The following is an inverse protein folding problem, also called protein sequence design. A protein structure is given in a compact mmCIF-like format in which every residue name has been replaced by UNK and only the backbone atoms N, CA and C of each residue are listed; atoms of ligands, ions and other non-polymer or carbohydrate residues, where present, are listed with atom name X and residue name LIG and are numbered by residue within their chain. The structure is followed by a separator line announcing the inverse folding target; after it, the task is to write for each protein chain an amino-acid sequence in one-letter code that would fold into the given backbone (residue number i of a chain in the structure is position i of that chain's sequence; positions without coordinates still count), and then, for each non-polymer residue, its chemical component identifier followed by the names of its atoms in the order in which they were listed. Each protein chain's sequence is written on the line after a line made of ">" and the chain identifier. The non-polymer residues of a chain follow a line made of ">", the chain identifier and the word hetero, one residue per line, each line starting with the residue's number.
data_IF_111927839202
#
_entry.id   IF_111927839202
#
_cell.length_a   1.000
_cell.length_b   1.000
_cell.length_c   1.000
_cell.angle_alpha   90.00
_cell.angle_beta   90.00
_cell.angle_gamma   90.00
#
_symmetry.space_group_name_H-M   'P 1'
#
loop_
_entity.id
_entity.type
_entity.pdbx_description
1 polymer ?
#
# COMPACT_ATOMS: atom_id res chain seq x y z
N UNK A 1 31.69 27.48 9.17
CA UNK A 1 30.57 26.71 9.10
C UNK A 1 30.94 26.04 10.83
N UNK A 2 30.20 26.44 11.61
CA UNK A 2 29.85 25.46 12.91
C UNK A 2 29.34 24.26 12.52
N UNK A 3 29.89 23.01 13.35
CA UNK A 3 28.93 21.65 12.88
C UNK A 3 27.70 22.33 13.66
N UNK A 4 26.56 21.23 13.16
CA UNK A 4 25.10 21.61 13.73
C UNK A 4 25.54 20.87 15.17
N UNK A 5 25.26 21.66 16.49
CA UNK A 5 24.99 21.42 17.62
C UNK A 5 23.70 20.58 17.76
N UNK A 6 23.74 19.78 17.90
CA UNK A 6 22.52 19.10 17.53
C UNK A 6 22.25 18.89 19.26
N UNK A 7 21.02 20.00 19.53
CA UNK A 7 20.93 19.77 20.99
C UNK A 7 20.11 18.52 21.37
N UNK A 8 20.68 17.26 21.82
CA UNK A 8 20.27 16.19 22.30
C UNK A 8 18.59 16.21 22.96
N UNK A 9 19.00 17.25 23.62
CA UNK A 9 17.43 17.97 24.52
C UNK A 9 16.50 18.09 23.42
N UNK A 10 16.85 18.68 22.38
CA UNK A 10 15.97 19.33 21.43
C UNK A 10 15.26 18.19 20.56
N UNK A 11 16.24 16.96 20.31
CA UNK A 11 15.45 16.07 20.05
C UNK A 11 14.95 15.13 20.23
N UNK A 12 15.18 14.75 21.77
CA UNK A 12 14.58 14.15 22.48
C UNK A 12 12.91 14.65 22.79
N UNK A 13 12.86 15.65 22.70
CA UNK A 13 11.50 16.64 23.24
C UNK A 13 10.88 16.70 22.06
N UNK A 14 11.41 16.63 20.38
CA UNK A 14 10.94 17.07 19.51
C UNK A 14 10.22 15.22 19.15
N UNK A 15 10.86 14.31 19.57
CA UNK A 15 10.53 13.11 19.30
C UNK A 15 9.55 12.60 20.06
N UNK A 16 9.22 13.38 21.57
CA UNK A 16 8.47 12.88 22.20
C UNK A 16 7.43 13.08 21.72
N UNK A 17 6.43 14.32 21.27
CA UNK A 17 6.21 14.89 20.56
C UNK A 17 5.11 14.53 19.26
N UNK A 18 6.36 13.28 18.87
CA UNK A 18 5.69 12.58 17.52
C UNK A 18 5.02 11.18 17.90
N UNK A 19 4.91 11.20 19.09
CA UNK A 19 4.84 9.69 19.75
C UNK A 19 3.17 10.04 20.46
N UNK A 20 2.62 8.91 19.87
CA UNK A 20 1.21 8.26 20.01
C UNK A 20 1.16 6.98 20.47
N UNK A 21 -0.54 6.61 20.80
CA UNK A 21 -0.86 5.41 21.10
C UNK A 21 0.35 4.63 22.23
N UNK A 22 0.94 3.11 21.95
CA UNK A 22 2.24 2.96 22.86
C UNK A 22 3.17 3.12 23.49
N UNK A 23 3.55 4.20 21.98
CA UNK A 23 4.49 4.42 21.96
C UNK A 23 4.90 5.75 22.68
N UNK A 24 3.86 6.85 22.96
CA UNK A 24 3.88 7.63 24.23
C UNK A 24 3.99 6.90 25.59
N UNK A 25 3.00 6.07 25.46
CA UNK A 25 2.55 5.45 27.20
C UNK A 25 4.18 4.52 27.47
N UNK A 26 5.03 3.79 26.21
CA UNK A 26 6.36 3.55 26.89
C UNK A 26 7.25 5.01 27.30
N UNK A 27 7.24 5.89 26.52
CA UNK A 27 7.81 6.76 27.06
C UNK A 27 8.01 7.35 28.00
N UNK A 28 6.48 7.84 28.70
CA UNK A 28 6.07 8.11 29.95
C UNK A 28 7.49 7.46 31.00
N UNK A 29 7.14 5.74 31.03
CA UNK A 29 7.83 4.48 32.05
C UNK A 29 9.21 5.12 31.85
N UNK A 30 10.21 5.63 31.05
CA UNK A 30 11.34 5.33 30.85
C UNK A 30 11.92 6.15 32.30
N UNK A 31 12.78 5.47 32.45
CA UNK A 31 13.73 5.75 33.72
C UNK A 31 15.00 7.17 32.88
N UNK A 32 14.62 8.12 33.88
CA UNK A 32 15.28 9.54 33.01
C UNK A 32 17.07 9.50 33.55
N UNK A 33 16.93 8.57 34.34
CA UNK A 33 18.90 8.21 34.64
C UNK A 33 19.50 7.58 33.71
N UNK A 34 18.23 7.09 33.20
CA UNK A 34 19.44 5.84 31.74
C UNK A 34 19.43 6.30 30.33
N UNK A 35 18.66 7.32 29.95
CA UNK A 35 17.84 7.98 29.31
C UNK A 35 18.63 9.37 29.08
N UNK A 36 20.32 9.54 28.97
CA UNK A 36 21.22 10.91 28.95
C UNK A 36 21.04 11.62 27.93
N UNK A 37 21.00 11.05 26.48
CA UNK A 37 21.60 11.10 25.18
C UNK A 37 20.46 10.99 23.84
N UNK A 38 20.25 11.28 22.78
CA UNK A 38 19.04 11.20 21.87
C UNK A 38 19.69 9.53 21.62
N UNK A 39 21.27 9.59 21.64
CA UNK A 39 21.80 8.09 20.92
C UNK A 39 20.77 7.00 21.89
N UNK A 40 21.11 6.99 23.49
CA UNK A 40 19.90 6.11 24.54
C UNK A 40 18.66 5.92 24.08
N UNK A 41 18.12 7.02 23.98
CA UNK A 41 16.76 7.11 23.65
C UNK A 41 16.68 6.27 22.48
N UNK A 42 16.95 6.53 21.26
CA UNK A 42 16.99 5.94 19.81
C UNK A 42 17.51 4.45 20.43
N UNK A 43 18.81 3.94 21.01
CA UNK A 43 18.74 2.43 21.23
C UNK A 43 17.70 1.79 22.08
N UNK A 44 16.97 2.71 23.15
CA UNK A 44 15.69 1.86 24.17
C UNK A 44 14.71 2.15 23.09
N UNK A 45 14.25 3.06 22.20
CA UNK A 45 13.37 2.91 21.16
C UNK A 45 13.12 1.73 20.21
N UNK A 46 14.43 1.25 19.54
CA UNK A 46 14.54 0.40 18.86
C UNK A 46 14.53 -1.03 19.82
N UNK A 47 15.51 -1.18 20.89
CA UNK A 47 15.12 -1.81 22.13
C UNK A 47 13.94 -2.61 22.41
N UNK A 48 12.93 -1.76 22.69
CA UNK A 48 11.59 -1.75 22.94
C UNK A 48 10.56 -2.52 21.65
N UNK A 49 10.91 -1.32 20.64
CA UNK A 49 9.76 -1.69 19.52
C UNK A 49 10.43 -2.83 18.50
N UNK A 50 11.59 -3.01 18.60
CA UNK A 50 11.96 -4.25 17.69
C UNK A 50 11.51 -5.28 17.27
N UNK A 51 10.41 -6.14 17.92
CA UNK A 51 9.09 -7.02 17.58
C UNK A 51 8.63 -6.90 16.70
N UNK A 52 8.03 -5.27 16.33
CA UNK A 52 7.47 -5.22 15.45
C UNK A 52 8.14 -5.03 14.09
N UNK A 53 8.98 -5.02 13.90
CA UNK A 53 10.13 -5.31 12.42
C UNK A 53 10.04 -7.18 12.42
N UNK A 54 9.79 -8.10 13.56
CA UNK A 54 9.72 -9.12 13.54
C UNK A 54 8.52 -9.81 13.01
N UNK A 55 7.38 -8.67 13.30
CA UNK A 55 5.62 -8.97 13.12
C UNK A 55 5.50 -8.40 11.71
N UNK A 56 6.53 -7.73 10.71
CA UNK A 56 5.95 -6.86 9.63
C UNK A 56 5.40 -8.14 8.83
N UNK A 57 4.44 -7.38 8.14
CA UNK A 57 3.54 -8.01 6.87
C UNK A 57 4.97 -8.63 6.11
N UNK A 58 4.80 -9.87 5.70
CA UNK A 58 5.91 -10.45 4.47
C UNK A 58 5.18 -10.04 3.01
N UNK A 59 6.17 -10.55 1.89
CA UNK A 59 5.84 -10.91 0.65
C UNK A 59 4.33 -11.95 0.41
N UNK A 60 4.18 -13.33 1.61
CA UNK A 60 3.45 -13.64 1.34
C UNK A 60 2.16 -13.13 2.05
N UNK A 61 2.32 -12.62 2.86
CA UNK A 61 1.23 -11.68 3.69
C UNK A 61 -0.47 -10.78 2.44
N UNK A 62 0.91 -10.54 1.77
CA UNK A 62 0.58 -9.57 0.16
C UNK A 62 -0.58 -10.48 -1.12
N UNK A 63 0.80 -11.46 -0.45
CA UNK A 63 -0.15 -12.34 -1.66
C UNK A 63 -0.93 -13.08 -1.09
N UNK A 64 -1.91 -13.09 0.20
CA UNK A 64 -2.62 -13.81 0.69
C UNK A 64 -3.70 -12.80 0.74
N UNK A 65 -3.45 -11.78 0.50
CA UNK A 65 -4.88 -10.46 0.22
C UNK A 65 -5.70 -10.80 -0.14
N UNK A 66 -7.27 -10.66 -0.10
CA UNK A 66 -8.12 -10.66 -1.01
C UNK A 66 -8.74 -9.43 -0.76
N UNK A 67 -9.62 -9.01 -1.73
CA UNK A 67 -10.63 -8.00 -1.77
C UNK A 67 -12.08 -8.42 -0.79
N UNK A 68 -12.51 -8.13 0.35
CA UNK A 68 -13.85 -8.57 0.87
C UNK A 68 -14.85 -8.69 -0.07
N UNK A 69 -15.96 -9.11 -0.08
CA UNK A 69 -17.40 -9.03 -0.87
C UNK A 69 -17.95 -7.62 -1.37
N UNK A 70 -17.59 -6.79 0.02
CA UNK A 70 -18.21 -5.53 0.01
C UNK A 70 -17.30 -4.36 -0.75
N UNK A 71 -15.92 -5.21 -0.73
CA UNK A 71 -15.04 -3.28 -0.51
C UNK A 71 -14.82 -3.19 -1.97
N UNK A 72 -14.92 -1.89 -2.16
CA UNK A 72 -14.34 -1.39 -3.80
C UNK A 72 -12.50 -2.16 -3.90
N UNK A 73 -12.47 -1.44 -5.37
CA UNK A 73 -11.14 -1.76 -5.84
C UNK A 73 -10.17 -0.95 -5.16
N UNK A 74 -10.87 0.36 -5.05
CA UNK A 74 -10.10 1.70 -4.68
C UNK A 74 -9.77 1.33 -3.03
N UNK A 75 -10.93 1.25 -2.10
CA UNK A 75 -10.43 0.86 -1.04
C UNK A 75 -9.29 -0.56 -0.73
N UNK A 76 -9.35 -1.47 -1.72
CA UNK A 76 -8.92 -2.64 -1.46
C UNK A 76 -7.43 -2.44 -1.35
N UNK A 77 -7.42 -1.44 -2.67
CA UNK A 77 -6.11 -0.91 -3.03
C UNK A 77 -5.55 0.09 -2.06
N UNK A 78 -6.02 0.39 -1.25
CA UNK A 78 -5.67 1.69 -0.49
C UNK A 78 -5.17 0.46 0.79
N UNK A 79 -5.77 -0.54 1.34
CA UNK A 79 -5.53 -1.24 2.32
C UNK A 79 -4.48 -2.12 2.00
N UNK A 80 -4.09 -2.67 0.94
CA UNK A 80 -3.14 -3.25 0.18
C UNK A 80 -1.98 -2.57 0.21
N UNK A 81 -2.19 -1.19 -0.39
CA UNK A 81 -0.91 -0.41 -0.24
C UNK A 81 -0.07 0.02 1.31
N UNK A 82 -1.03 0.35 2.22
CA UNK A 82 -0.59 0.33 3.58
C UNK A 82 -0.34 -0.73 4.31
N UNK A 83 -0.14 -2.46 3.64
CA UNK A 83 0.33 -3.19 4.07
C UNK A 83 1.53 -3.05 3.69
N UNK A 84 1.41 -2.89 2.54
CA UNK A 84 3.11 -3.51 1.43
C UNK A 84 3.97 -2.26 2.13
N UNK A 85 3.42 -0.78 2.50
CA UNK A 85 4.71 0.31 2.89
C UNK A 85 4.84 -0.55 4.57
N UNK A 86 4.73 -1.46 5.01
CA UNK A 86 5.34 -2.18 6.13
C UNK A 86 6.00 -3.45 5.66
N UNK A 87 6.16 -3.73 4.76
CA UNK A 87 7.47 -4.58 4.32
C UNK A 87 8.25 -4.46 3.25
N UNK A 88 9.54 -4.99 4.78
CA UNK A 88 11.13 -4.38 4.61
C UNK A 88 11.12 -4.50 3.27
N UNK A 89 12.14 -3.44 2.46
CA UNK A 89 12.78 -3.79 1.02
C UNK A 89 11.83 -4.49 -0.05
N UNK A 90 10.66 -3.72 -0.20
CA UNK A 90 9.66 -3.79 -0.95
C UNK A 90 9.87 -2.69 -2.28
N UNK A 91 10.39 -3.52 -3.21
CA UNK A 91 10.19 -2.34 -4.44
C UNK A 91 8.93 -2.18 -5.31
N UNK A 92 8.63 -0.50 -6.10
CA UNK A 92 7.18 -0.51 -6.45
C UNK A 92 6.85 -1.39 -7.16
N UNK A 93 7.74 -1.28 -8.07
CA UNK A 93 7.25 -2.59 -9.12
C UNK A 93 6.72 -4.33 -8.61
N UNK A 94 7.45 -4.47 -7.36
CA UNK A 94 6.85 -5.78 -6.95
C UNK A 94 5.87 -5.28 -5.90
N UNK A 95 5.34 -4.57 -5.78
CA UNK A 95 3.82 -3.68 -4.79
C UNK A 95 2.34 -4.05 -6.32
N UNK A 96 3.07 -3.63 -7.36
CA UNK A 96 2.30 -3.71 -8.37
C UNK A 96 1.91 -4.80 -9.00
N UNK A 97 3.03 -5.68 -9.41
CA UNK A 97 2.92 -7.17 -9.63
C UNK A 97 2.27 -8.10 -8.49
N UNK A 98 2.47 -7.79 -7.50
CA UNK A 98 1.67 -8.67 -6.09
C UNK A 98 0.44 -7.90 -5.80
N UNK A 99 0.22 -6.86 -6.24
CA UNK A 99 -1.25 -6.62 -6.16
C UNK A 99 -2.72 -6.97 -7.29
N UNK A 100 -1.73 -7.00 -8.75
CA UNK A 100 -2.18 -7.25 -9.63
C UNK A 100 -2.43 -9.21 -9.66
N UNK A 101 -1.76 -9.80 -9.02
CA UNK A 101 -2.07 -11.42 -8.69
C UNK A 101 -3.13 -11.41 -7.65
N UNK A 102 -3.15 -10.54 -7.13
CA UNK A 102 -4.74 -10.39 -5.81
C UNK A 102 -6.00 -10.67 -6.83
N UNK A 103 -5.92 -10.54 -7.85
CA UNK A 103 -6.82 -9.77 -8.63
C UNK A 103 -7.65 -10.86 -9.48
N UNK A 104 -8.57 -10.91 -10.29
CA UNK A 104 -9.16 -12.15 -10.68
C UNK A 104 -8.32 -11.76 -12.05
N UNK A 105 -8.33 -13.37 -12.90
CA UNK A 105 -7.93 -13.43 -14.13
C UNK A 105 -8.18 -12.28 -15.31
N UNK A 106 -9.18 -12.07 -15.39
CA UNK A 106 -10.11 -10.89 -15.98
C UNK A 106 -9.48 -9.82 -16.28
N UNK A 107 -8.62 -9.42 -15.05
CA UNK A 107 -7.72 -8.31 -14.76
C UNK A 107 -6.93 -8.00 -15.35
N UNK A 108 -5.91 -9.33 -16.01
CA UNK A 108 -4.73 -9.17 -16.08
C UNK A 108 -4.01 -8.67 -17.18
N UNK A 109 -4.65 -8.96 -18.42
CA UNK A 109 -4.60 -8.58 -19.62
C UNK A 109 -5.07 -7.03 -19.80
N UNK A 110 -5.71 -6.10 -18.97
CA UNK A 110 -5.79 -4.80 -18.99
C UNK A 110 -5.12 -4.20 -18.15
N UNK A 111 -4.40 -4.77 -16.60
CA UNK A 111 -3.53 -3.89 -16.15
C UNK A 111 -2.19 -4.10 -16.25
N UNK A 112 -1.95 -5.48 -16.72
CA UNK A 112 -0.54 -5.76 -17.19
C UNK A 112 0.38 -4.43 -17.33
N UNK A 113 0.04 -4.36 -18.67
CA UNK A 113 0.74 -2.65 -18.80
C UNK A 113 0.57 -1.56 -17.96
N UNK A 114 -0.29 -1.41 -16.74
CA UNK A 114 -0.05 -0.10 -16.32
C UNK A 114 0.65 -0.64 -14.68
N UNK A 115 0.81 -1.93 -14.97
CA UNK A 115 1.70 -2.68 -13.78
C UNK A 115 3.32 -1.26 -13.72
N UNK A 116 3.74 -1.42 -14.94
CA UNK A 116 5.11 -0.80 -14.96
C UNK A 116 5.29 1.25 -15.18
N UNK A 117 3.51 1.91 -14.82
CA UNK A 117 3.17 3.01 -14.72
C UNK A 117 3.01 3.71 -13.50
N UNK A 118 2.10 2.88 -12.84
CA UNK A 118 2.42 3.88 -11.24
C UNK A 118 1.23 2.64 -10.45
N UNK A 119 1.15 2.65 -9.51
CA UNK A 119 -0.30 2.17 -8.43
C UNK A 119 -1.19 2.66 -8.32
N UNK A 120 -1.48 4.20 -8.75
CA UNK A 120 -2.63 4.71 -9.03
C UNK A 120 -3.63 4.33 -10.30
N UNK A 121 -2.37 4.19 -11.73
CA UNK A 121 -2.98 3.84 -13.00
C UNK A 121 -4.03 2.59 -12.67
N UNK A 122 -3.18 1.30 -11.82
CA UNK A 122 -3.46 0.45 -12.00
C UNK A 122 -4.71 -0.07 -10.86
N UNK A 123 -5.34 1.68 -10.20
CA UNK A 123 -6.38 0.93 -9.29
C UNK A 123 -7.42 1.70 -10.43
N UNK A 124 -7.22 3.08 -10.87
CA UNK A 124 -7.90 3.64 -11.64
C UNK A 124 -8.60 2.87 -12.86
N UNK A 125 -7.88 1.87 -13.61
CA UNK A 125 -7.97 1.21 -14.72
C UNK A 125 -8.93 0.56 -14.19
N UNK A 126 -8.39 -0.53 -13.02
CA UNK A 126 -9.55 -1.30 -12.54
C UNK A 126 -10.74 -0.95 -12.04
N UNK A 127 -11.32 0.20 -11.59
CA UNK A 127 -12.29 0.64 -10.69
C UNK A 127 -12.94 0.87 -12.31
N UNK A 128 -12.68 1.49 -13.38
CA UNK A 128 -13.08 2.09 -14.99
C UNK A 128 -13.99 0.25 -15.65
N UNK A 129 -13.13 -0.75 -15.13
CA UNK A 129 -13.57 -1.80 -15.80
C UNK A 129 -14.46 -2.74 -14.92
N UNK A 130 -14.60 -1.70 -13.33
CA UNK A 130 -15.32 -2.99 -12.70
C UNK A 130 -17.07 -2.04 -13.60
N UNK A 131 -16.78 -0.98 -13.11
CA UNK A 131 -18.10 -0.15 -13.94
C UNK A 131 -18.42 -0.12 -15.26
N UNK A 132 -17.40 -0.74 -16.25
CA UNK A 132 -18.14 -1.18 -17.71
C UNK A 132 -18.33 -3.15 -17.39
N UNK A 133 -17.81 -3.81 -16.54
CA UNK A 133 -18.75 -4.91 -16.74
C UNK A 133 -20.05 -4.72 -15.72
N UNK A 134 -20.50 -3.83 -14.64
CA UNK A 134 -22.01 -3.78 -14.26
C UNK A 134 -22.62 -3.19 -15.02
N UNK A 135 -22.18 -2.52 -16.22
CA UNK A 135 -23.03 -1.83 -17.28
C UNK A 135 -23.13 -2.60 -18.36
N UNK A 136 -22.56 -3.77 -18.38
CA UNK A 136 -22.71 -4.53 -19.14
C UNK A 136 -21.63 -4.43 -20.63
N UNK A 137 -21.01 -3.49 -20.48
CA UNK A 137 -19.86 -3.14 -21.81
C UNK A 137 -18.78 -4.30 -22.05
N UNK A 138 -18.34 -5.07 -21.16
CA UNK A 138 -17.37 -6.20 -20.80
C UNK A 138 -18.23 -7.54 -20.38
N UNK A 139 -18.43 -8.54 -21.04
CA UNK A 139 -18.90 -10.20 -21.74
C UNK A 139 -17.56 -10.80 -21.45
N UNK A 140 -17.75 -11.81 -19.78
CA UNK A 140 -16.64 -12.82 -19.94
C UNK A 140 -16.51 -13.56 -20.80
N UNK A 141 -15.78 -12.82 -21.81
CA UNK A 141 -15.76 -14.15 -23.38
C UNK A 141 -16.02 -13.34 -24.48
N UNK A 142 -14.13 -13.55 -23.94
CA UNK A 142 -13.81 -13.13 -25.27
C UNK A 142 -13.40 -13.73 -26.55
N UNK A 143 -14.62 -14.03 -27.24
CA UNK A 143 -14.19 -14.96 -28.61
C UNK A 143 -13.52 -13.93 -29.48
N UNK A 144 -12.77 -14.03 -30.09
CA UNK A 144 -12.44 -13.04 -31.58
C UNK A 144 -12.64 -13.46 -32.57
N UNK A 145 -13.73 -12.43 -32.94
CA UNK A 145 -14.21 -12.25 -34.33
C UNK A 145 -15.44 -12.96 -34.74
N UNK A 146 -16.62 -11.63 -33.79
CA UNK A 146 -18.08 -11.42 -34.92
C UNK A 146 -17.72 -9.81 -35.08
N UNK A 147 -18.40 -9.49 -35.95
CA UNK A 147 -18.40 -8.03 -36.54
C UNK A 147 -19.81 -7.86 -36.34
N UNK A 148 -20.67 -7.00 -35.62
CA UNK A 148 -22.35 -7.27 -35.46
C UNK A 148 -22.37 -7.37 -37.22
N UNK A 149 -23.25 -8.09 -37.77
CA UNK A 149 -23.95 -7.74 -39.05
C UNK A 149 -25.03 -6.91 -38.44
N UNK A 150 -25.36 -5.41 -39.54
CA UNK A 150 -26.66 -4.74 -39.19
C UNK A 150 -26.62 -3.33 -38.17
N UNK A 151 -25.94 -2.42 -38.97
CA UNK A 151 -26.09 -1.23 -38.84
C UNK A 151 -26.79 -0.38 -39.94
N UNK A 152 -28.30 -1.05 -40.40
CA UNK A 152 -28.76 -0.72 -41.70
C UNK A 152 -28.99 1.20 -40.90
N UNK A 153 -28.45 1.77 -41.82
CA UNK A 153 -28.56 3.52 -41.64
C UNK A 153 -29.97 4.00 -42.62
N UNK A 154 -30.37 4.59 -41.82
CA UNK A 154 -32.42 5.09 -43.11
C UNK A 154 -31.54 5.95 -43.58
N UNK A 155 -32.18 6.10 -45.05
CA UNK A 155 -31.63 7.29 -45.90
C UNK A 155 -32.88 7.79 -46.08
N UNK A 156 -32.76 9.30 -45.94
CA UNK A 156 -34.01 10.33 -46.22
C UNK A 156 -34.22 10.04 -47.85
#
# INVERSE_FOLDING_TARGET
>A
MTPFSTDDKFLMYSFMFSLTGSAIMWYNQLDPRRIQSWSDMTKAFLAHFKYLMDLAPTRDTLTNMARKPDESLTAYGQRFREVALMVPGLPEREVNSLFLRTLPKEYFKALLPKMTESYSSLIMTGEAMEAAMKMGYMDVGMQPGRVPANFEVPVP
#
